data_IF_493462953348
#
_entry.id   IF_493462953348
#
_cell.length_a   1.000
_cell.length_b   1.000
_cell.length_c   1.000
_cell.angle_alpha   90.00
_cell.angle_beta   90.00
_cell.angle_gamma   90.00
#
_symmetry.space_group_name_H-M   'P 1'
#
loop_
_entity.id
_entity.type
_entity.pdbx_description
1 polymer ?
#
# COMPACT_ATOMS: atom_id res chain seq x y z
N UNK A 1 -13.72 4.85 1.12
CA UNK A 1 -13.20 3.63 -0.24
C UNK A 1 -11.98 2.93 0.39
N UNK A 2 -11.83 1.40 -0.01
CA UNK A 2 -11.01 0.62 0.47
C UNK A 2 -9.97 -0.06 -0.66
N UNK A 3 -8.70 -0.29 -0.33
CA UNK A 3 -7.95 -1.02 -1.57
C UNK A 3 -7.91 -2.18 -0.90
N UNK A 4 -7.87 -2.87 -1.81
CA UNK A 4 -7.95 -4.77 -1.61
C UNK A 4 -6.58 -4.92 -2.28
N UNK A 5 -6.47 -6.32 -2.35
CA UNK A 5 -4.95 -6.85 -3.08
C UNK A 5 -5.17 -7.18 -4.58
N UNK A 6 -6.18 -7.02 -4.83
CA UNK A 6 -6.89 -7.43 -6.11
C UNK A 6 -7.59 -6.60 -6.45
N UNK A 7 -8.23 -5.43 -5.83
CA UNK A 7 -9.62 -4.65 -5.97
C UNK A 7 -9.91 -3.34 -5.52
N UNK A 8 -10.67 -2.40 -6.03
CA UNK A 8 -11.01 -1.10 -5.22
C UNK A 8 -12.39 -1.30 -4.72
N UNK A 9 -13.07 -0.88 -3.92
CA UNK A 9 -14.40 -0.62 -3.17
C UNK A 9 -14.11 0.31 -2.59
N UNK A 10 -16.08 0.59 -2.66
CA UNK A 10 -16.51 2.10 -1.53
C UNK A 10 -16.37 0.97 -0.09
N UNK A 11 -16.38 1.91 0.68
CA UNK A 11 -16.76 1.56 2.53
C UNK A 11 -18.61 1.00 2.15
N UNK A 12 -19.30 1.89 1.57
CA UNK A 12 -20.41 1.66 1.35
C UNK A 12 -20.94 1.09 -0.35
N UNK A 13 -21.99 0.87 -0.91
CA UNK A 13 -22.10 0.12 -2.09
C UNK A 13 -21.98 1.42 -3.21
N UNK A 14 -22.00 3.06 -2.62
CA UNK A 14 -22.50 4.00 -3.33
C UNK A 14 -21.18 4.80 -3.19
N UNK A 15 -20.13 4.64 -2.26
CA UNK A 15 -19.08 5.59 -2.13
C UNK A 15 -17.92 5.57 -3.44
N UNK A 16 -17.77 4.58 -4.09
CA UNK A 16 -17.06 4.67 -5.17
C UNK A 16 -17.28 5.09 -6.41
N UNK A 17 -18.87 4.93 -6.47
CA UNK A 17 -19.61 5.74 -7.37
C UNK A 17 -19.41 7.13 -7.23
N UNK A 18 -19.82 7.61 -5.75
CA UNK A 18 -20.18 9.34 -5.73
C UNK A 18 -18.52 9.64 -5.69
N UNK A 19 -17.72 8.87 -5.96
CA UNK A 19 -15.90 9.52 -5.85
C UNK A 19 -16.18 9.74 -7.30
N UNK A 20 -16.20 8.62 -8.58
CA UNK A 20 -15.66 9.18 -9.43
C UNK A 20 -17.20 10.04 -10.12
N UNK A 21 -18.41 10.40 -9.65
CA UNK A 21 -19.16 11.22 -10.38
C UNK A 21 -18.45 12.80 -9.46
N UNK A 22 -18.05 12.84 -8.82
CA UNK A 22 -16.95 13.94 -8.24
C UNK A 22 -15.25 14.15 -9.01
N UNK A 23 -15.20 12.91 -9.04
CA UNK A 23 -13.74 13.38 -10.05
C UNK A 23 -14.06 13.64 -11.55
N UNK A 24 -15.12 13.26 -11.93
CA UNK A 24 -15.79 13.68 -13.01
C UNK A 24 -15.71 15.00 -13.22
N UNK A 25 -16.59 15.96 -12.28
CA UNK A 25 -16.98 17.07 -12.17
C UNK A 25 -15.75 17.85 -11.92
N UNK A 26 -14.32 17.30 -11.46
CA UNK A 26 -12.95 18.55 -11.22
C UNK A 26 -11.69 17.65 -11.55
N UNK A 27 -12.09 17.17 -12.64
CA UNK A 27 -11.12 16.79 -14.25
C UNK A 27 -10.08 15.43 -13.76
N UNK A 28 -10.49 14.72 -12.43
CA UNK A 28 -10.25 13.66 -12.50
C UNK A 28 -10.11 12.38 -12.79
N UNK A 29 -9.06 11.22 -13.22
CA UNK A 29 -9.29 10.16 -13.89
C UNK A 29 -10.65 9.35 -12.80
N UNK A 30 -11.32 8.34 -13.43
CA UNK A 30 -12.32 7.56 -12.88
C UNK A 30 -11.26 6.42 -12.44
N UNK A 31 -12.04 6.24 -10.76
CA UNK A 31 -11.32 5.28 -10.60
C UNK A 31 -12.02 4.02 -10.58
N UNK A 32 -11.57 3.13 -11.46
CA UNK A 32 -11.88 1.53 -11.80
C UNK A 32 -10.95 0.39 -11.51
N UNK A 33 -11.17 -0.69 -10.80
CA UNK A 33 -10.09 -2.08 -10.37
C UNK A 33 -8.76 -2.21 -11.66
N UNK A 34 -9.25 -1.79 -12.95
CA UNK A 34 -8.72 -2.00 -14.13
C UNK A 34 -7.60 -1.41 -14.43
N UNK A 35 -7.92 -0.17 -14.16
CA UNK A 35 -6.90 1.36 -14.41
C UNK A 35 -5.81 1.15 -13.80
N UNK A 36 -5.85 0.31 -12.94
CA UNK A 36 -4.39 -0.51 -11.56
C UNK A 36 -4.18 -1.28 -11.83
N UNK A 37 -3.09 -1.80 -12.66
CA UNK A 37 -2.78 -2.78 -13.42
C UNK A 37 -1.63 -3.45 -12.57
N UNK A 38 -1.18 -3.28 -11.09
CA UNK A 38 -0.55 -3.36 -9.87
C UNK A 38 -1.69 -4.29 -9.07
N UNK A 39 -2.75 -4.23 -9.26
CA UNK A 39 -4.30 -4.88 -8.73
C UNK A 39 -3.92 -6.21 -9.32
N UNK A 40 -3.59 -6.37 -10.69
CA UNK A 40 -3.55 -7.94 -11.50
C UNK A 40 -2.40 -9.02 -10.72
N UNK A 41 -1.39 -8.30 -10.71
CA UNK A 41 -0.07 -9.08 -9.88
C UNK A 41 0.08 -9.09 -8.07
N UNK A 42 -0.30 -8.19 -7.64
CA UNK A 42 0.00 -7.98 -6.50
C UNK A 42 -0.54 -9.45 -5.32
N UNK A 43 -1.72 -9.86 -5.95
CA UNK A 43 -2.23 -11.14 -5.29
C UNK A 43 -0.36 -12.51 -5.30
N UNK A 44 -0.29 -12.20 -6.45
CA UNK A 44 1.18 -13.34 -6.76
C UNK A 44 2.45 -12.98 -5.95
N UNK A 45 2.27 -11.57 -5.37
CA UNK A 45 3.76 -10.79 -4.70
C UNK A 45 3.12 -11.39 -3.21
N UNK A 46 2.05 -11.41 -3.34
CA UNK A 46 1.75 -11.69 -1.12
C UNK A 46 1.72 -13.12 -1.56
N UNK A 47 1.42 -13.77 -2.29
CA UNK A 47 2.10 -15.22 -2.50
C UNK A 47 3.29 -15.67 -2.19
N UNK A 48 4.15 -15.15 -2.92
CA UNK A 48 5.60 -15.01 -3.12
C UNK A 48 6.21 -15.08 -1.44
N UNK A 49 5.44 -13.94 -0.86
CA UNK A 49 6.24 -13.45 0.15
C UNK A 49 5.68 -14.13 1.32
N UNK A 50 4.16 -14.64 1.51
CA UNK A 50 3.88 -16.56 2.04
C UNK A 50 4.67 -17.34 2.21
N UNK A 51 5.31 -17.91 0.57
CA UNK A 51 5.70 -18.93 0.31
C UNK A 51 6.98 -18.57 0.71
N UNK A 52 7.98 -17.74 0.96
CA UNK A 52 8.85 -17.25 1.32
C UNK A 52 8.99 -17.73 3.01
N UNK A 53 7.96 -17.28 3.70
CA UNK A 53 7.82 -17.63 4.75
C UNK A 53 7.53 -18.99 5.45
N UNK A 54 7.02 -19.72 4.70
CA UNK A 54 6.85 -21.37 4.60
C UNK A 54 8.05 -21.98 4.82
N UNK A 55 9.16 -21.11 3.73
CA UNK A 55 10.71 -22.57 3.49
C UNK A 55 11.27 -21.66 4.30
N UNK A 56 11.13 -20.68 5.09
CA UNK A 56 11.93 -19.77 6.71
C UNK A 56 11.71 -20.79 7.40
N UNK A 57 10.54 -20.82 7.92
CA UNK A 57 10.37 -22.39 9.04
C UNK A 57 10.77 -23.27 8.72
N UNK A 58 10.50 -24.09 7.47
CA UNK A 58 10.75 -25.07 7.03
C UNK A 58 13.15 -25.53 6.83
N UNK A 59 13.47 -24.27 6.59
CA UNK A 59 14.69 -23.89 6.69
C UNK A 59 15.05 -22.93 7.54
N UNK A 60 15.08 -22.99 9.01
CA UNK A 60 15.10 -22.05 10.16
C UNK A 60 16.68 -21.41 10.19
N UNK A 61 17.30 -20.95 9.24
CA UNK A 61 18.94 -20.48 9.04
C UNK A 61 18.99 -18.87 8.99
N UNK A 62 19.65 -17.82 9.58
CA UNK A 62 19.59 -16.54 10.18
C UNK A 62 19.55 -15.58 8.79
N UNK A 63 20.39 -16.42 8.18
CA UNK A 63 20.16 -15.85 6.33
C UNK A 63 18.53 -16.00 5.62
N UNK A 64 17.93 -16.92 6.21
CA UNK A 64 16.33 -16.50 5.77
C UNK A 64 15.98 -15.97 6.11
N UNK A 65 15.94 -15.65 7.12
CA UNK A 65 15.10 -14.57 8.30
C UNK A 65 15.42 -13.51 7.71
N UNK A 66 16.37 -13.05 7.53
CA UNK A 66 17.01 -11.60 6.59
C UNK A 66 16.76 -11.46 5.93
N UNK A 67 16.64 -12.38 4.56
CA UNK A 67 16.04 -12.49 3.40
C UNK A 67 14.83 -12.18 3.86
N UNK A 68 13.94 -12.39 4.16
CA UNK A 68 12.70 -12.31 4.69
C UNK A 68 12.60 -10.93 4.67
N UNK A 69 12.99 -10.77 5.37
CA UNK A 69 12.87 -8.54 6.00
C UNK A 69 13.31 -8.19 4.80
N UNK A 70 14.43 -8.91 3.91
CA UNK A 70 14.78 -7.44 3.09
C UNK A 70 13.54 -7.84 1.77
N UNK A 71 13.21 -8.76 1.92
CA UNK A 71 11.88 -9.21 0.78
C UNK A 71 10.90 -8.27 0.97
N UNK A 72 10.24 -8.00 2.37
CA UNK A 72 9.51 -7.04 2.81
C UNK A 72 9.35 -5.97 2.67
N UNK A 73 10.72 -5.05 3.27
CA UNK A 73 11.44 -4.29 3.06
C UNK A 73 11.45 -3.63 1.44
N UNK A 74 11.67 -4.14 0.37
CA UNK A 74 12.07 -4.11 -0.68
C UNK A 74 10.35 -3.98 -1.39
N UNK A 75 9.66 -5.18 -1.10
CA UNK A 75 8.36 -5.12 -1.78
C UNK A 75 7.37 -3.50 -1.28
N UNK A 76 7.53 -3.30 -0.07
CA UNK A 76 6.78 -2.66 0.95
C UNK A 76 7.27 -1.22 0.71
N UNK A 77 8.43 -0.72 -0.17
CA UNK A 77 9.38 0.56 -0.20
C UNK A 77 8.74 0.98 -2.11
N UNK A 78 9.11 -0.04 -2.98
CA UNK A 78 8.74 -0.28 -3.93
C UNK A 78 7.15 0.16 -4.27
N UNK A 79 6.07 -0.96 -3.61
CA UNK A 79 4.71 -0.39 -3.29
C UNK A 79 4.41 0.94 -2.87
N UNK A 80 4.78 1.45 -2.19
CA UNK A 80 4.84 2.32 -1.78
C UNK A 80 4.93 3.57 -2.80
N UNK A 81 6.26 3.77 -3.31
CA UNK A 81 6.53 4.64 -4.31
C UNK A 81 5.93 4.30 -5.43
N UNK A 82 5.49 3.37 -5.82
CA UNK A 82 4.43 2.96 -7.16
C UNK A 82 3.30 3.94 -6.25
N UNK A 83 2.21 3.46 -5.63
CA UNK A 83 1.69 4.41 -5.20
C UNK A 83 1.34 5.50 -4.66
N UNK A 84 2.41 6.21 -4.65
CA UNK A 84 2.71 7.75 -4.09
C UNK A 84 2.60 8.38 -5.30
N UNK A 85 3.40 7.51 -7.09
CA UNK A 85 3.31 8.22 -8.04
C UNK A 85 2.04 8.17 -8.60
N UNK A 86 0.99 6.82 -8.36
CA UNK A 86 0.00 6.61 -8.66
C UNK A 86 -1.12 7.65 -8.25
N UNK A 87 -0.90 7.81 -6.86
CA UNK A 87 -1.60 9.19 -6.31
C UNK A 87 -1.05 10.80 -6.98
N UNK A 88 0.10 11.02 -7.25
CA UNK A 88 0.46 11.99 -7.89
C UNK A 88 -0.09 12.31 -9.35
N UNK A 89 -0.17 11.28 -9.95
CA UNK A 89 -0.46 11.08 -11.42
C UNK A 89 -2.34 11.81 -11.38
N UNK A 90 -2.65 10.79 -10.93
CA UNK A 90 -4.49 11.04 -10.19
C UNK A 90 -4.65 12.35 -9.53
N UNK A 91 -3.74 13.39 -8.88
CA UNK A 91 -4.22 14.11 -8.98
C UNK A 91 -3.79 15.49 -9.48
N UNK A 92 -2.92 15.16 -10.60
CA UNK A 92 -2.40 16.20 -10.81
C UNK A 92 -2.15 16.32 -12.59
N UNK A 93 -2.77 15.16 -13.08
CA UNK A 93 -3.42 14.66 -14.56
C UNK A 93 -5.04 14.95 -14.51
N UNK A 94 -4.99 16.59 -14.80
CA UNK A 94 -6.30 16.78 -14.75
C UNK A 94 -7.07 17.25 -16.14
N UNK A 95 -8.04 16.98 -16.39
CA UNK A 95 -8.75 17.41 -17.29
C UNK A 95 -8.96 18.81 -17.50
N UNK A 96 -8.68 19.69 -18.73
CA UNK A 96 -8.42 21.01 -18.69
C UNK A 96 -9.95 21.28 -19.03
N UNK A 97 -10.95 20.95 -19.84
CA UNK A 97 -12.25 20.93 -19.81
C UNK A 97 -13.14 20.42 -19.05
N UNK A 98 -12.78 20.15 -17.69
CA UNK A 98 -13.82 19.95 -16.60
C UNK A 98 -15.19 20.97 -16.13
N UNK A 99 -15.81 20.77 -15.82
CA UNK A 99 -16.39 21.47 -15.17
C UNK A 99 -16.33 22.68 -14.08
N UNK A 100 -15.14 21.86 -13.17
CA UNK A 100 -14.70 22.81 -12.01
C UNK A 100 -13.41 22.91 -12.05
N UNK A 101 -12.78 24.12 -12.76
CA UNK A 101 -11.27 23.97 -12.50
C UNK A 101 -11.04 25.16 -11.72
N UNK A 102 -10.18 24.91 -10.33
CA UNK A 102 -9.80 25.67 -9.21
C UNK A 102 -7.90 25.94 -9.85
N UNK A 103 -8.02 27.14 -10.37
CA UNK A 103 -6.50 27.40 -10.73
C UNK A 103 -5.33 27.36 -9.94
N UNK A 104 -4.05 26.30 -9.91
CA UNK A 104 -3.35 26.02 -9.10
C UNK A 104 -3.79 24.76 -8.29
N UNK A 105 -4.61 24.62 -7.89
CA UNK A 105 -5.28 23.16 -7.53
C UNK A 105 -5.03 21.61 -7.97
N UNK A 106 -4.89 21.41 -6.64
CA UNK A 106 -4.47 19.65 -7.09
C UNK A 106 -5.02 18.59 -5.72
N UNK A 107 -5.22 17.79 -6.53
CA UNK A 107 -6.63 17.01 -5.74
C UNK A 107 -5.74 15.50 -5.33
N UNK A 108 -4.71 15.58 -5.49
CA UNK A 108 -3.35 14.56 -4.90
C UNK A 108 -4.19 13.95 -3.44
N UNK A 109 -4.56 12.69 -3.14
CA UNK A 109 -5.05 12.40 -1.78
C UNK A 109 -3.80 11.89 -1.32
N UNK A 110 -4.11 11.82 0.29
CA UNK A 110 -2.35 11.34 1.21
C UNK A 110 -2.35 10.18 0.94
N UNK A 111 -0.68 9.91 0.85
CA UNK A 111 -0.31 8.43 1.10
C UNK A 111 -0.46 8.12 2.66
N UNK A 112 -0.25 8.91 3.24
CA UNK A 112 -0.28 8.86 4.85
C UNK A 112 -1.28 9.85 5.90
N UNK A 113 -2.13 9.58 6.26
CA UNK A 113 -2.55 10.94 7.18
C UNK A 113 -4.27 11.34 6.67
N UNK A 114 -4.53 12.60 6.75
CA UNK A 114 -5.54 13.35 6.35
C UNK A 114 -5.27 14.32 5.88
N UNK A 115 -5.64 15.28 4.75
CA UNK A 115 -5.77 16.22 3.60
C UNK A 115 -7.23 16.53 3.20
N UNK A 116 -7.26 17.90 3.18
CA UNK A 116 -8.22 18.54 2.92
C UNK A 116 -7.94 18.84 1.35
N UNK A 117 -9.01 18.68 0.37
CA UNK A 117 -9.03 18.52 -0.87
C UNK A 117 -10.75 19.69 -1.07
N UNK A 118 -10.16 21.19 -1.22
CA UNK A 118 -11.92 22.05 -1.24
C UNK A 118 -12.64 22.18 -0.42
N UNK A 119 -13.29 21.11 0.01
CA UNK A 119 -14.46 21.28 1.26
C UNK A 119 -14.93 19.65 1.64
N UNK A 120 -13.69 18.79 0.94
CA UNK A 120 -13.55 17.33 1.35
C UNK A 120 -12.62 16.81 1.87
N UNK A 121 -12.41 16.09 3.07
CA UNK A 121 -11.34 15.99 3.98
C UNK A 121 -10.89 14.05 3.42
N UNK A 122 -10.18 14.07 2.49
CA UNK A 122 -9.62 12.67 2.61
C UNK A 122 -8.36 12.20 3.46
N UNK A 123 -8.96 10.79 4.26
CA UNK A 123 -8.22 10.21 4.59
C UNK A 123 -7.31 8.44 4.70
N UNK A 124 -6.13 8.54 4.78
CA UNK A 124 -5.35 7.34 4.45
C UNK A 124 -4.81 6.26 5.15
N UNK A 125 -4.68 5.33 5.78
CA UNK A 125 -4.71 4.54 7.00
C UNK A 125 -4.72 3.14 6.25
N UNK A 126 -3.61 2.42 7.21
CA UNK A 126 -3.60 0.98 6.65
C UNK A 126 -4.54 0.26 7.09
N UNK A 127 -4.65 -0.15 6.73
CA UNK A 127 -6.13 -1.56 6.67
C UNK A 127 -5.32 -3.00 7.95
N UNK A 128 -6.24 -3.95 7.55
CA UNK A 128 -5.48 -5.18 8.58
C UNK A 128 -4.43 -5.37 7.85
N UNK A 129 -4.25 -5.95 6.29
CA UNK A 129 -3.58 -6.18 5.62
C UNK A 129 -2.26 -5.36 5.66
N UNK A 130 -2.26 -4.32 5.70
CA UNK A 130 -0.77 -3.48 5.98
C UNK A 130 -0.76 -3.88 7.32
N UNK A 131 -1.02 -3.47 8.22
CA UNK A 131 -1.24 -4.02 10.17
C UNK A 131 -0.42 -5.30 9.78
N UNK A 132 -0.60 -6.30 9.12
CA UNK A 132 -0.47 -7.70 9.23
C UNK A 132 1.22 -7.68 8.66
N UNK A 133 1.30 -7.29 7.62
CA UNK A 133 2.67 -7.16 7.16
C UNK A 133 3.75 -6.45 8.14
N UNK A 134 3.24 -5.12 8.63
CA UNK A 134 4.17 -4.25 9.84
C UNK A 134 4.42 -5.38 10.77
N UNK A 135 3.85 -6.38 11.51
CA UNK A 135 3.43 -7.65 12.49
C UNK A 135 4.78 -8.41 12.01
N UNK A 136 4.71 -8.71 10.96
CA UNK A 136 5.31 -10.34 10.29
C UNK A 136 6.65 -9.40 10.13
N UNK A 137 7.06 -8.22 9.66
CA UNK A 137 8.50 -7.43 9.70
C UNK A 137 8.85 -7.54 11.37
N UNK A 138 8.06 -7.29 12.18
CA UNK A 138 8.40 -7.05 13.33
C UNK A 138 8.55 -8.02 13.90
N UNK A 139 8.05 -9.32 14.08
CA UNK A 139 8.21 -10.36 14.52
C UNK A 139 9.68 -11.22 13.53
N UNK A 140 9.96 -11.19 12.40
CA UNK A 140 11.17 -11.39 11.83
C UNK A 140 12.31 -10.83 12.64
N UNK A 141 12.02 -9.82 13.05
CA UNK A 141 13.31 -8.70 13.51
C UNK A 141 13.48 -8.63 15.04
N UNK A 142 12.39 -9.21 15.27
CA UNK A 142 12.59 -10.14 16.79
C UNK A 142 13.26 -11.32 17.03
N UNK A 143 12.84 -12.52 15.79
CA UNK A 143 13.05 -13.61 15.82
C UNK A 143 15.26 -13.50 15.43
N UNK A 144 15.13 -12.49 14.99
CA UNK A 144 16.83 -12.56 14.53
C UNK A 144 17.45 -11.87 15.89
N UNK A 145 16.66 -10.84 16.84
CA UNK A 145 17.23 -10.19 17.56
C UNK A 145 17.42 -11.69 18.78
N UNK A 146 16.63 -12.57 19.51
CA UNK A 146 16.47 -13.32 20.61
C UNK A 146 17.47 -14.95 20.01
N UNK A 147 17.74 -15.06 18.21
CA UNK A 147 18.75 -15.87 17.63
C UNK A 147 20.32 -15.11 18.15
N UNK A 148 20.09 -13.66 18.24
CA UNK A 148 21.77 -13.43 18.21
C UNK A 148 22.07 -13.16 19.91
N UNK A 149 20.97 -13.05 20.69
CA UNK A 149 21.16 -13.03 22.29
C UNK A 149 21.40 -14.61 22.58
N UNK A 150 21.00 -15.71 22.40
CA UNK A 150 21.23 -16.77 22.04
C UNK A 150 22.80 -17.38 21.63
N UNK A 151 23.39 -16.95 20.60
CA UNK A 151 24.60 -16.91 20.54
C UNK A 151 25.58 -16.42 21.47
N UNK A 152 25.52 -15.12 21.74
CA UNK A 152 26.01 -14.50 23.16
C UNK A 152 26.04 -15.23 24.39
N UNK A 153 24.97 -15.78 24.66
CA UNK A 153 24.75 -16.61 25.90
C UNK A 153 25.75 -17.82 25.74
N UNK A 154 25.83 -18.39 24.47
CA UNK A 154 26.68 -20.05 23.99
C UNK A 154 28.17 -19.48 24.31
N UNK A 155 28.81 -18.53 23.92
CA UNK A 155 30.05 -17.92 24.13
C UNK A 155 30.73 -17.79 25.46
N UNK A 156 29.91 -17.54 26.12
CA UNK A 156 30.52 -17.19 28.33
C UNK A 156 30.39 -18.58 28.51
#
# INVERSE_FOLDING_TARGET
MQIWINKITGATPYDLKNINLLNHYIGMQEIVSESIPELLFMPYVLGYLIFGAFITEIYPKVGMAILGIINLLLVGLVGLSDFWRWEYNYGHNLNPEAPIIVEGMAYQPPLLGCKEMLNITACSYPSYGGLILGLSLVALVYILWDENRRKKSNVV
#
